data_IF_480700727644
#
_entry.id   IF_480700727644
#
_cell.length_a   1.000
_cell.length_b   1.000
_cell.length_c   1.000
_cell.angle_alpha   90.00
_cell.angle_beta   90.00
_cell.angle_gamma   90.00
#
_symmetry.space_group_name_H-M   'P 1'
#
loop_
_entity.id
_entity.type
_entity.pdbx_description
1 polymer ?
#
# COMPACT_ATOMS: atom_id res chain seq x y z
N UNK A 1 9.20 -14.10 61.46
CA UNK A 1 9.25 -12.95 60.32
C UNK A 1 9.81 -13.16 59.03
N UNK A 2 10.62 -14.29 59.10
CA UNK A 2 11.53 -14.18 57.34
C UNK A 2 10.43 -15.00 56.11
N UNK A 3 9.33 -15.49 56.58
CA UNK A 3 8.30 -16.25 55.43
C UNK A 3 8.34 -15.02 54.65
N UNK A 4 7.46 -13.85 55.48
CA UNK A 4 6.69 -12.62 54.52
C UNK A 4 8.09 -12.43 52.96
N UNK A 5 9.24 -12.01 53.48
CA UNK A 5 10.04 -11.66 52.46
C UNK A 5 10.35 -12.17 50.73
N UNK A 6 10.24 -13.72 51.56
CA UNK A 6 10.05 -14.98 50.29
C UNK A 6 8.87 -14.70 49.24
N UNK A 7 7.57 -14.43 49.37
CA UNK A 7 6.69 -14.24 48.64
C UNK A 7 6.88 -12.91 47.79
N UNK A 8 7.32 -11.47 48.20
CA UNK A 8 7.82 -10.33 47.76
C UNK A 8 8.44 -10.63 46.51
N UNK A 9 9.83 -11.23 46.85
CA UNK A 9 10.48 -11.21 45.62
C UNK A 9 10.13 -12.06 44.84
N UNK A 10 9.04 -13.37 44.98
CA UNK A 10 8.69 -13.89 43.58
C UNK A 10 7.68 -13.29 42.73
N UNK A 11 7.14 -12.13 43.74
CA UNK A 11 6.00 -11.23 42.99
C UNK A 11 6.56 -10.17 41.74
N UNK A 12 7.61 -9.64 42.51
CA UNK A 12 8.64 -8.83 41.89
C UNK A 12 9.51 -9.27 40.75
N UNK A 13 9.31 -10.70 41.17
CA UNK A 13 10.42 -11.46 39.67
C UNK A 13 9.24 -11.33 38.60
N UNK A 14 8.05 -11.96 39.43
CA UNK A 14 6.66 -11.98 38.02
C UNK A 14 6.49 -10.67 37.11
N UNK A 15 6.10 -9.61 37.68
CA UNK A 15 6.30 -8.23 37.44
C UNK A 15 7.53 -7.97 36.54
N UNK A 16 8.19 -8.27 36.84
CA UNK A 16 9.94 -7.36 36.42
C UNK A 16 9.91 -8.94 34.89
N UNK A 17 9.39 -10.03 34.85
CA UNK A 17 9.32 -10.80 33.58
C UNK A 17 7.98 -10.34 32.88
N UNK A 18 6.60 -10.45 33.13
CA UNK A 18 5.65 -9.60 32.75
C UNK A 18 5.63 -8.25 31.92
N UNK A 19 6.63 -7.74 32.76
CA UNK A 19 6.85 -6.07 32.11
C UNK A 19 8.40 -5.75 30.65
N UNK A 20 8.51 -6.79 30.71
CA UNK A 20 9.92 -7.36 29.77
C UNK A 20 8.93 -8.09 28.37
N UNK A 21 7.98 -8.88 28.87
CA UNK A 21 7.54 -9.95 27.61
C UNK A 21 6.19 -8.95 26.87
N UNK A 22 5.67 -8.07 27.68
CA UNK A 22 4.36 -7.58 27.41
C UNK A 22 5.02 -6.40 25.66
N UNK A 23 6.21 -5.69 26.14
CA UNK A 23 7.11 -5.10 24.81
C UNK A 23 7.46 -6.10 23.28
N UNK A 24 7.80 -7.27 24.05
CA UNK A 24 8.65 -8.50 22.97
C UNK A 24 7.36 -8.93 21.73
N UNK A 25 6.39 -8.76 22.53
CA UNK A 25 5.10 -9.29 21.67
C UNK A 25 4.45 -8.22 20.87
N UNK A 26 5.21 -6.79 20.91
CA UNK A 26 4.46 -5.75 19.63
C UNK A 26 5.39 -5.60 18.78
N UNK A 27 6.47 -6.45 18.88
CA UNK A 27 7.83 -6.74 17.78
C UNK A 27 7.58 -8.05 17.03
N UNK A 28 6.75 -8.71 17.27
CA UNK A 28 6.10 -9.66 16.33
C UNK A 28 5.97 -9.18 14.93
N UNK A 29 6.23 -9.21 14.28
CA UNK A 29 5.96 -8.82 12.90
C UNK A 29 4.55 -9.29 12.44
N UNK A 30 3.78 -7.95 12.34
CA UNK A 30 2.39 -8.89 11.65
C UNK A 30 2.66 -9.44 10.08
N UNK A 31 2.19 -10.54 10.00
CA UNK A 31 2.00 -10.85 9.15
C UNK A 31 1.99 -9.80 7.52
N UNK A 32 2.48 -9.26 7.09
CA UNK A 32 2.64 -8.76 5.08
C UNK A 32 1.71 -9.82 4.83
N UNK A 33 0.75 -9.13 4.25
CA UNK A 33 -0.02 -9.99 3.14
C UNK A 33 0.66 -9.44 2.12
N UNK A 34 1.55 -10.16 1.69
CA UNK A 34 2.13 -10.53 0.26
C UNK A 34 0.71 -10.69 -0.73
N UNK A 35 0.76 -9.85 -2.16
CA UNK A 35 -0.16 -9.76 -2.76
C UNK A 35 -0.05 -11.34 -3.07
N UNK A 36 -1.08 -12.18 -3.21
CA UNK A 36 -1.53 -13.41 -4.07
C UNK A 36 -2.16 -13.12 -5.30
N UNK A 37 -1.30 -13.60 -5.90
CA UNK A 37 -2.58 -13.09 -7.63
C UNK A 37 -2.83 -14.67 -7.95
N UNK A 38 -3.64 -14.54 -8.83
CA UNK A 38 -4.78 -16.20 -9.15
C UNK A 38 -3.60 -15.65 -10.73
N UNK A 39 -3.87 -16.43 -11.83
CA UNK A 39 -3.41 -16.72 -12.75
C UNK A 39 -4.33 -15.37 -13.93
N UNK A 40 -3.57 -14.96 -15.01
CA UNK A 40 -4.45 -13.68 -15.58
C UNK A 40 -5.49 -14.41 -16.55
N UNK A 41 -6.33 -13.83 -16.82
CA UNK A 41 -7.55 -14.35 -17.66
C UNK A 41 -6.79 -14.40 -18.95
N UNK A 42 -7.51 -15.47 -19.97
CA UNK A 42 -6.93 -15.18 -21.54
C UNK A 42 -7.17 -13.25 -21.76
N UNK A 43 -5.98 -13.18 -23.15
CA UNK A 43 -5.77 -12.18 -23.47
C UNK A 43 -7.35 -11.08 -23.91
N UNK A 44 -8.27 -12.17 -24.42
CA UNK A 44 -9.69 -11.78 -24.69
C UNK A 44 -10.65 -11.17 -23.55
N UNK A 45 -10.32 -12.05 -22.98
CA UNK A 45 -11.08 -11.63 -21.68
C UNK A 45 -10.62 -10.52 -20.73
N UNK A 46 -9.70 -10.31 -20.55
CA UNK A 46 -8.68 -9.52 -19.93
C UNK A 46 -9.13 -8.66 -20.39
N UNK A 47 -8.74 -8.49 -22.25
CA UNK A 47 -9.21 -6.82 -22.86
C UNK A 47 -11.01 -6.63 -22.18
N UNK A 48 -11.59 -7.75 -22.51
CA UNK A 48 -13.13 -7.02 -22.12
C UNK A 48 -13.18 -6.68 -20.83
N UNK A 49 -12.45 -7.02 -20.00
CA UNK A 49 -13.17 -6.93 -18.26
C UNK A 49 -11.59 -4.98 -17.90
N UNK A 50 -10.86 -4.72 -18.51
CA UNK A 50 -10.32 -3.95 -18.29
C UNK A 50 -10.93 -2.85 -18.91
N UNK A 51 -10.60 -1.12 -18.27
CA UNK A 51 -11.26 -0.10 -18.92
C UNK A 51 -10.55 0.59 -19.73
N UNK A 52 -9.07 0.25 -19.93
CA UNK A 52 -8.32 0.83 -20.73
C UNK A 52 -7.23 -0.80 -21.37
N UNK A 53 -6.93 -0.41 -22.58
CA UNK A 53 -5.89 -1.21 -22.72
C UNK A 53 -5.01 -0.73 -23.81
N UNK A 54 -3.50 -0.70 -23.25
CA UNK A 54 -2.56 0.09 -24.56
C UNK A 54 -1.42 -0.71 -24.69
N UNK A 55 -0.55 0.23 -25.18
CA UNK A 55 1.32 0.35 -25.63
C UNK A 55 1.33 1.36 -25.55
N UNK A 56 2.68 1.53 -24.47
CA UNK A 56 3.34 2.64 -24.53
C UNK A 56 4.51 3.00 -23.65
N UNK A 57 5.23 3.75 -23.66
CA UNK A 57 6.51 4.29 -22.65
C UNK A 57 6.15 5.24 -21.55
N UNK A 58 7.01 4.31 -20.08
CA UNK A 58 6.66 5.22 -19.52
C UNK A 58 7.92 6.41 -19.70
N UNK A 59 7.09 7.95 -19.34
CA UNK A 59 7.34 8.91 -19.11
C UNK A 59 8.11 9.60 -18.40
N UNK A 60 7.15 9.38 -17.37
CA UNK A 60 7.10 10.32 -15.49
C UNK A 60 6.32 8.90 -14.81
N UNK A 61 7.11 9.29 -13.90
CA UNK A 61 6.78 8.48 -12.85
C UNK A 61 6.53 9.18 -11.04
N UNK A 62 5.67 10.09 -10.63
CA UNK A 62 5.48 9.92 -9.90
C UNK A 62 4.88 10.12 -8.11
N UNK A 63 5.91 10.09 -7.24
CA UNK A 63 5.60 9.63 -6.01
C UNK A 63 4.67 11.22 -4.98
N UNK A 64 3.56 11.17 -5.04
CA UNK A 64 3.09 12.09 -4.43
C UNK A 64 3.11 12.22 -3.32
N UNK A 65 4.01 11.11 -2.22
CA UNK A 65 3.95 10.75 -0.98
C UNK A 65 5.05 10.87 -0.47
N UNK A 66 6.55 11.11 -1.55
CA UNK A 66 7.79 10.64 -1.27
C UNK A 66 8.22 11.64 -0.43
N UNK A 67 7.56 12.86 0.21
CA UNK A 67 8.06 13.87 1.26
C UNK A 67 7.44 13.66 2.58
N UNK A 68 6.41 12.68 2.58
CA UNK A 68 5.70 12.68 3.96
C UNK A 68 6.44 11.35 4.94
N UNK A 69 6.47 12.16 6.11
CA UNK A 69 6.84 11.58 7.09
C UNK A 69 6.63 9.90 7.70
N UNK A 70 5.21 9.66 7.20
CA UNK A 70 4.55 8.65 7.24
C UNK A 70 4.59 7.83 5.76
N UNK A 71 4.63 7.09 5.08
CA UNK A 71 4.54 6.31 3.57
C UNK A 71 3.86 4.92 3.79
N UNK A 72 3.16 4.70 3.33
CA UNK A 72 2.70 3.44 3.16
C UNK A 72 2.77 2.60 1.63
N UNK A 73 2.75 1.27 2.07
CA UNK A 73 2.83 0.08 0.70
C UNK A 73 1.89 -0.02 -0.21
N UNK A 74 0.76 0.85 0.14
CA UNK A 74 -0.63 1.02 -0.60
C UNK A 74 -0.40 2.53 -1.32
N UNK A 75 0.64 3.42 -0.57
CA UNK A 75 0.02 4.93 -1.34
C UNK A 75 0.34 5.16 -2.99
N UNK A 76 -0.49 5.65 -3.41
CA UNK A 76 -0.55 5.61 -4.94
C UNK A 76 0.97 6.40 -5.41
N UNK A 77 1.36 5.73 -6.77
CA UNK A 77 2.77 6.02 -7.65
C UNK A 77 1.48 6.71 -8.86
N UNK A 78 1.50 7.99 -9.49
CA UNK A 78 1.02 7.98 -11.09
C UNK A 78 2.21 7.53 -11.60
N UNK A 79 2.15 7.09 -13.06
CA UNK A 79 2.82 7.03 -13.99
C UNK A 79 1.96 7.86 -15.28
N UNK A 80 2.80 8.38 -16.26
CA UNK A 80 2.72 8.64 -17.53
C UNK A 80 2.98 7.91 -17.97
N UNK A 81 2.39 7.46 -19.55
CA UNK A 81 2.77 6.76 -20.49
C UNK A 81 2.70 7.64 -22.08
N UNK A 82 3.74 8.06 -22.42
CA UNK A 82 3.57 7.79 -24.02
C UNK A 82 3.05 6.58 -24.98
N UNK A 83 1.73 7.08 -25.09
CA UNK A 83 0.69 5.71 -25.83
C UNK A 83 1.36 5.77 -26.83
N UNK A 84 1.43 3.89 -27.61
CA UNK A 84 2.25 3.95 -29.30
C UNK A 84 0.35 3.29 -29.86
N UNK A 85 0.04 2.52 -28.94
CA UNK A 85 -1.35 1.92 -29.93
C UNK A 85 -2.56 1.88 -28.79
N UNK A 86 -3.80 1.72 -28.79
CA UNK A 86 -4.64 1.48 -27.95
C UNK A 86 -5.55 0.17 -28.48
N UNK A 87 -6.19 -0.36 -28.03
CA UNK A 87 -7.06 -1.31 -28.40
C UNK A 87 -8.53 -0.94 -27.62
N UNK A 88 -8.76 -0.39 -25.99
CA UNK A 88 -9.66 -0.43 -25.23
C UNK A 88 -9.64 0.96 -24.52
N UNK A 89 -10.41 1.57 -24.50
CA UNK A 89 -10.17 2.77 -23.70
C UNK A 89 -10.02 4.41 -24.32
N UNK A 90 -9.10 4.94 -23.50
CA UNK A 90 -8.81 6.41 -23.71
C UNK A 90 -7.89 6.84 -25.38
N UNK A 91 -8.30 7.22 -26.14
CA UNK A 91 -7.61 7.14 -27.55
C UNK A 91 -6.98 8.39 -27.24
N UNK A 92 -5.97 8.47 -26.39
CA UNK A 92 -4.99 9.73 -26.03
C UNK A 92 -3.67 9.40 -26.35
N UNK A 93 -2.68 10.52 -26.77
CA UNK A 93 -1.16 10.22 -26.96
C UNK A 93 -0.62 10.42 -25.65
N UNK A 94 -1.37 10.66 -24.21
CA UNK A 94 -0.69 10.77 -23.41
C UNK A 94 -1.82 10.26 -22.12
N UNK A 95 -1.35 9.07 -21.44
CA UNK A 95 -2.49 8.34 -20.26
C UNK A 95 -1.82 8.12 -18.69
N UNK A 96 -2.24 8.91 -18.01
CA UNK A 96 -1.86 8.67 -16.56
C UNK A 96 -2.91 7.32 -16.11
N UNK A 97 -1.89 6.46 -15.67
CA UNK A 97 -2.71 5.32 -14.44
C UNK A 97 -1.72 5.67 -13.06
N UNK A 98 -2.55 5.01 -12.60
CA UNK A 98 -1.76 5.21 -10.77
C UNK A 98 -1.36 3.38 -10.30
N UNK A 99 -0.62 3.16 -9.49
CA UNK A 99 -0.46 1.83 -8.99
C UNK A 99 0.21 1.75 -7.29
N UNK A 100 -0.19 1.06 -6.90
CA UNK A 100 0.24 1.36 -5.33
C UNK A 100 1.91 1.15 -5.35
N UNK A 101 2.74 1.65 -4.57
CA UNK A 101 4.09 1.75 -4.30
C UNK A 101 4.48 0.39 -3.98
N UNK A 102 3.99 -0.41 -3.97
CA UNK A 102 4.85 -1.65 -3.39
C UNK A 102 4.09 -2.90 -3.59
N UNK A 103 4.66 -4.07 -4.52
CA UNK A 103 4.20 -5.13 -4.63
C UNK A 103 3.73 -6.39 -3.45
N UNK A 104 3.83 -5.61 -2.30
CA UNK A 104 2.94 -5.89 -0.78
C UNK A 104 1.66 -5.20 -1.17
N UNK A 105 1.41 -4.48 -1.65
CA UNK A 105 0.15 -4.16 -1.65
C UNK A 105 -0.20 -4.14 -3.20
N UNK A 106 0.33 -4.76 -3.72
CA UNK A 106 -0.29 -5.38 -4.96
C UNK A 106 -0.27 -4.06 -6.62
N UNK A 107 1.07 -3.80 -5.62
CA UNK A 107 1.40 -2.34 -7.00
C UNK A 107 2.45 -2.92 -8.09
N UNK A 108 2.14 -2.50 -9.20
CA UNK A 108 3.04 -2.59 -10.44
C UNK A 108 4.05 -2.00 -9.91
N UNK A 109 5.62 -2.65 -10.24
CA UNK A 109 6.86 -1.70 -10.33
C UNK A 109 7.28 -1.43 -11.77
N UNK A 110 6.84 -0.11 -12.42
CA UNK A 110 7.08 0.40 -13.58
C UNK A 110 8.95 1.02 -13.50
N UNK A 111 9.13 0.85 -14.75
CA UNK A 111 10.56 1.73 -14.82
C UNK A 111 10.88 2.60 -16.33
N UNK A 112 10.96 4.24 -15.78
CA UNK A 112 11.45 5.08 -16.69
C UNK A 112 12.26 4.92 -17.79
N UNK A 113 11.08 5.12 -18.87
CA UNK A 113 11.51 4.68 -20.03
C UNK A 113 11.59 3.41 -20.64
N UNK A 114 11.09 2.71 -20.18
CA UNK A 114 10.33 1.22 -20.25
C UNK A 114 9.29 1.26 -21.26
N UNK A 115 9.20 0.25 -22.28
CA UNK A 115 7.39 0.16 -22.84
C UNK A 115 7.19 -0.69 -22.35
N UNK A 116 5.65 -0.63 -21.89
CA UNK A 116 4.71 -2.05 -21.76
C UNK A 116 3.42 -2.08 -22.36
N UNK A 117 2.81 -3.33 -22.19
CA UNK A 117 1.64 -3.56 -22.43
C UNK A 117 0.60 -3.57 -21.44
N UNK A 118 0.24 -2.50 -21.02
CA UNK A 118 -0.74 -2.21 -20.08
C UNK A 118 -2.48 -2.69 -20.23
N UNK A 119 -2.96 -3.10 -19.24
CA UNK A 119 -4.27 -3.73 -18.40
C UNK A 119 -4.80 -2.52 -17.59
N UNK A 120 -5.02 -1.67 -17.12
CA UNK A 120 -5.72 -0.95 -16.63
C UNK A 120 -7.07 -1.34 -16.18
N UNK A 121 -8.01 -1.03 -15.01
CA UNK A 121 -9.12 -0.80 -14.68
C UNK A 121 -9.21 0.50 -13.92
N UNK A 122 -10.63 0.92 -14.69
CA UNK A 122 -10.82 2.23 -13.38
C UNK A 122 -11.71 1.85 -12.30
N UNK A 123 -11.12 2.57 -11.57
CA UNK A 123 -10.95 2.27 -10.17
C UNK A 123 -11.75 4.10 -9.44
N UNK A 124 -12.55 4.70 -9.05
CA UNK A 124 -12.87 6.04 -8.52
C UNK A 124 -12.58 7.06 -9.43
N UNK A 125 -12.76 6.85 -10.77
CA UNK A 125 -12.12 7.69 -12.14
C UNK A 125 -11.19 7.96 -12.44
N UNK A 126 -10.04 6.62 -11.65
CA UNK A 126 -8.39 6.52 -12.59
C UNK A 126 -8.30 5.20 -12.66
N UNK A 127 -7.34 5.21 -13.53
CA UNK A 127 -6.74 4.31 -14.12
C UNK A 127 -6.20 4.07 -13.40
N UNK A 128 -6.32 2.63 -12.81
CA UNK A 128 -4.80 1.69 -11.86
C UNK A 128 -4.53 0.58 -12.44
N UNK A 129 -3.35 -0.13 -12.40
CA UNK A 129 -2.61 -1.49 -12.70
C UNK A 129 -2.34 -1.96 -11.46
N UNK A 130 -2.00 -2.99 -11.26
CA UNK A 130 -1.93 -4.30 -9.96
C UNK A 130 -1.24 -4.91 -10.83
N UNK A 131 -0.39 -5.35 -9.86
CA UNK A 131 1.02 -6.46 -10.16
C UNK A 131 -0.49 -8.05 -10.47
N UNK A 132 -1.30 -8.02 -10.67
CA UNK A 132 -1.77 -8.71 -10.93
C UNK A 132 -2.88 -9.08 -12.43
N UNK A 133 -2.55 -7.71 -13.09
CA UNK A 133 -3.44 -7.28 -14.21
C UNK A 133 -2.11 -8.55 -14.95
N UNK A 134 -2.71 -8.26 -16.41
CA UNK A 134 -1.79 -8.70 -16.93
C UNK A 134 -0.94 -7.91 -18.12
N UNK A 135 -0.80 -6.72 -17.19
CA UNK A 135 0.25 -5.59 -17.56
C UNK A 135 1.83 -6.35 -17.72
N UNK A 136 2.53 -6.02 -18.54
CA UNK A 136 4.06 -6.84 -18.70
C UNK A 136 4.99 -5.71 -19.99
N UNK A 137 6.41 -5.95 -19.15
CA UNK A 137 7.01 -5.45 -20.57
C UNK A 137 6.62 -5.82 -21.86
N UNK A 138 6.78 -4.66 -22.54
CA UNK A 138 6.50 -4.88 -24.13
C UNK A 138 7.07 -5.99 -24.65
N UNK A 139 8.58 -6.35 -24.50
CA UNK A 139 9.42 -6.94 -25.06
C UNK A 139 8.96 -8.45 -24.74
N UNK A 140 7.99 -9.15 -23.54
CA UNK A 140 7.27 -10.34 -22.98
C UNK A 140 6.08 -10.09 -23.75
N UNK A 141 5.66 -9.36 -24.10
CA UNK A 141 3.78 -9.28 -24.70
C UNK A 141 3.69 -9.46 -25.99
N UNK A 142 4.67 -10.31 -26.77
CA UNK A 142 4.71 -10.89 -28.46
C UNK A 142 3.35 -11.58 -28.44
N UNK A 143 2.95 -12.65 -27.90
CA UNK A 143 1.60 -13.66 -27.76
C UNK A 143 0.58 -12.83 -27.51
N UNK A 144 0.51 -11.68 -26.35
CA UNK A 144 -0.82 -10.99 -26.05
C UNK A 144 -1.06 -10.32 -27.18
N UNK A 145 0.01 -9.45 -27.77
CA UNK A 145 -0.15 -9.07 -29.43
C UNK A 145 -0.54 -9.83 -30.88
N UNK A 146 -0.04 -11.30 -30.54
CA UNK A 146 -0.98 -12.18 -31.66
C UNK A 146 -2.19 -12.22 -31.60
N UNK A 147 -2.78 -11.86 -30.33
CA UNK A 147 -4.63 -12.46 -29.68
C UNK A 147 -5.14 -10.91 -29.77
N UNK A 148 -3.96 -9.77 -29.48
CA UNK A 148 -4.98 -8.84 -29.81
C UNK A 148 -5.32 -7.96 -31.06
N UNK A 149 -4.37 -8.44 -31.73
CA UNK A 149 -4.25 -7.77 -33.28
C UNK A 149 -3.71 -6.29 -33.30
N UNK A 150 -4.14 -6.02 -34.36
CA UNK A 150 -4.02 -4.16 -34.71
C UNK A 150 -4.87 -3.37 -33.41
N UNK A 151 -4.01 -2.77 -32.81
CA UNK A 151 -4.40 -1.56 -32.17
C UNK A 151 -4.39 -0.16 -32.97
N UNK A 152 -5.28 0.46 -32.55
CA UNK A 152 -5.38 2.21 -33.36
C UNK A 152 -4.34 2.98 -32.49
N UNK A 153 -3.73 3.99 -33.45
CA UNK A 153 -3.13 5.13 -33.02
C UNK A 153 -3.27 5.59 -32.27
N UNK A 154 -3.48 6.27 -31.43
CA UNK A 154 -3.73 7.78 -30.37
C UNK A 154 -3.87 8.90 -31.33
N UNK A 155 -4.83 9.57 -32.02
CA UNK A 155 -5.41 10.91 -32.41
C UNK A 155 -5.31 12.11 -31.09
N UNK A 156 -5.59 11.89 -29.91
CA UNK A 156 -6.16 12.90 -28.97
C UNK A 156 -4.99 13.70 -28.32
N UNK A 157 -4.26 14.80 -28.72
CA UNK A 157 -3.39 15.80 -27.90
C UNK A 157 -4.07 15.47 -26.25
N UNK A 158 -3.64 14.98 -25.75
CA UNK A 158 -4.51 14.82 -24.08
C UNK A 158 -3.14 14.93 -23.15
N UNK A 159 -2.87 16.45 -23.24
CA UNK A 159 -2.15 17.11 -21.64
C UNK A 159 -2.96 16.47 -20.49
N UNK A 160 -2.45 15.59 -20.08
CA UNK A 160 -2.89 15.59 -18.79
C UNK A 160 -1.86 16.03 -17.61
N UNK A 161 -2.05 17.50 -17.50
CA UNK A 161 -0.91 18.36 -16.66
C UNK A 161 -1.19 17.69 -15.52
N UNK A 162 -0.44 17.23 -15.20
CA UNK A 162 -0.08 16.62 -13.13
C UNK A 162 0.04 18.15 -13.10
N UNK A 163 -0.89 18.73 -11.95
CA UNK A 163 -0.85 19.87 -11.42
C UNK A 163 0.05 20.33 -10.61
N UNK A 164 1.09 20.46 -10.14
CA UNK A 164 2.24 20.74 -9.72
C UNK A 164 1.65 21.81 -8.16
N UNK A 165 0.51 21.90 -8.67
CA UNK A 165 0.26 23.54 -7.70
C UNK A 165 -0.79 22.80 -6.90
N UNK A 166 -1.70 21.51 -6.21
CA UNK A 166 -2.20 21.20 -5.17
C UNK A 166 -1.51 20.88 -3.59
N UNK A 167 -1.23 21.70 -3.08
CA UNK A 167 -0.50 21.76 -1.67
C UNK A 167 -1.04 22.54 -1.11
N UNK A 168 -2.57 22.08 -1.21
CA UNK A 168 -3.40 22.84 -0.07
C UNK A 168 -4.56 21.44 0.07
N UNK A 169 -3.83 20.21 0.85
CA UNK A 169 -4.74 19.60 1.35
C UNK A 169 -5.20 20.00 2.93
N UNK A 170 -6.46 20.38 2.75
CA UNK A 170 -7.08 20.46 3.60
C UNK A 170 -6.42 19.65 5.13
N UNK A 171 -5.92 20.47 5.89
CA UNK A 171 -5.97 19.87 7.40
C UNK A 171 -7.05 19.55 8.25
N UNK A 172 -7.82 17.85 7.51
CA UNK A 172 -8.91 17.85 8.29
C UNK A 172 -7.79 16.62 9.05
N UNK A 173 -6.84 16.87 9.93
CA UNK A 173 -6.35 15.88 10.93
C UNK A 173 -7.67 14.69 11.74
N UNK A 174 -7.91 14.19 11.02
CA UNK A 174 -8.83 12.87 11.52
C UNK A 174 -7.77 12.46 12.06
N UNK A 175 -7.65 12.76 13.80
CA UNK A 175 -6.57 11.64 14.59
C UNK A 175 -7.29 10.19 14.78
N UNK A 176 -7.36 9.53 13.97
CA UNK A 176 -7.44 8.20 14.18
C UNK A 176 -6.68 7.14 15.39
N UNK A 177 -7.06 7.86 16.50
CA UNK A 177 -6.13 7.40 17.43
C UNK A 177 -6.66 5.80 17.14
N UNK A 178 -6.41 4.86 17.40
CA UNK A 178 -7.06 3.21 17.06
C UNK A 178 -7.45 3.04 18.13
N UNK A 179 -8.78 3.43 18.94
CA UNK A 179 -9.25 2.74 19.87
C UNK A 179 -8.40 1.56 20.76
N UNK A 180 -7.43 1.10 20.32
CA UNK A 180 -6.89 0.36 20.68
C UNK A 180 -5.59 0.61 21.32
N UNK A 181 -4.86 1.77 21.25
CA UNK A 181 -3.79 2.38 21.50
C UNK A 181 -4.44 3.03 22.99
N UNK A 182 -6.13 3.53 23.10
CA UNK A 182 -6.38 4.02 24.34
C UNK A 182 -6.42 2.81 25.24
N UNK A 183 -6.98 1.85 24.94
CA UNK A 183 -7.36 0.57 26.00
C UNK A 183 -5.66 -0.10 26.34
N UNK A 184 -4.80 -0.06 25.61
CA UNK A 184 -3.09 -0.59 25.83
C UNK A 184 -2.73 0.78 27.00
N UNK A 185 -3.41 2.11 26.56
CA UNK A 185 -2.24 2.97 27.99
C UNK A 185 -3.35 2.69 28.81
N UNK A 186 -4.86 2.78 29.10
CA UNK A 186 -5.42 2.44 30.21
C UNK A 186 -5.17 1.14 30.91
N UNK A 187 -4.90 0.22 29.91
CA UNK A 187 -4.30 -1.21 30.69
C UNK A 187 -2.94 -0.79 31.60
N UNK A 188 -1.89 -0.21 30.84
CA UNK A 188 -0.61 -0.11 31.67
C UNK A 188 -0.88 1.04 33.21
N UNK A 189 -1.57 2.31 33.23
CA UNK A 189 -1.93 2.89 33.97
C UNK A 189 -2.26 2.17 35.19
N UNK A 190 -3.59 1.23 34.98
CA UNK A 190 -4.62 0.79 35.80
C UNK A 190 -3.36 -0.05 36.05
N UNK A 191 -2.65 -1.10 35.44
CA UNK A 191 -1.54 -1.85 36.39
C UNK A 191 -0.63 -1.36 37.07
N UNK A 192 0.01 0.12 36.97
CA UNK A 192 0.99 0.55 37.60
C UNK A 192 0.24 1.07 38.92
N UNK A 193 -1.04 1.61 38.74
CA UNK A 193 -1.54 2.31 40.04
C UNK A 193 -2.42 0.86 41.04
N UNK A 194 -2.47 0.25 39.99
CA UNK A 194 -2.60 -1.58 41.12
C UNK A 194 -1.65 -1.84 42.19
N UNK A 195 -0.54 -1.83 41.37
CA UNK A 195 1.09 -2.04 41.90
C UNK A 195 1.32 -1.45 43.23
N UNK A 196 1.00 0.19 42.76
CA UNK A 196 1.62 1.33 44.06
C UNK A 196 0.50 0.98 45.10
N UNK A 197 -0.60 0.62 44.89
CA UNK A 197 -2.15 0.08 45.77
C UNK A 197 -1.42 -1.28 46.57
N UNK A 198 -0.92 -2.16 45.99
CA UNK A 198 -1.27 -2.84 46.58
C UNK A 198 0.64 -3.44 47.52
N UNK A 199 1.24 -2.68 46.89
CA UNK A 199 2.96 -1.96 47.40
C UNK A 199 2.31 -1.01 48.58
N UNK A 200 2.10 -0.40 48.77
CA UNK A 200 1.24 0.86 50.12
C UNK A 200 0.76 -0.33 51.12
N UNK A 201 -0.09 -1.07 50.63
CA UNK A 201 -0.71 -1.90 51.79
C UNK A 201 0.03 -2.94 52.48
N UNK A 202 0.63 -3.31 51.59
CA UNK A 202 1.84 -4.55 51.95
C UNK A 202 2.66 -3.82 53.09
N UNK A 203 2.48 -2.48 53.12
CA UNK A 203 3.90 -2.08 53.63
C UNK A 203 3.52 -1.34 55.56
N UNK A 204 2.03 -1.08 55.33
CA UNK A 204 1.58 -1.16 56.55
C UNK A 204 0.86 -2.28 57.23
#
# INVERSE_FOLDING_TARGET
MQKILGNDQKFIRFILVFVIFIPLFNYLPNTSFACDCVEPYPVKDELNRSSAVFSGKVVKIEDENKNKLFQSSADPIAVQFEVKETWKGLNQKQILVYTERSSASCGYEFDLNNEYLVFAMEVDGQLKVSLCSRTKLLSAAASDFQELGKGEKPIKDGSIELNENNGEASNTFKTLTSKNTIYITVLILGGILLGVYVFRRVKK
#
